data_IF_209522906177
#
_entry.id   IF_209522906177
#
_cell.length_a   1.000
_cell.length_b   1.000
_cell.length_c   1.000
_cell.angle_alpha   90.00
_cell.angle_beta   90.00
_cell.angle_gamma   90.00
#
_symmetry.space_group_name_H-M   'P 1'
#
loop_
_entity.id
_entity.type
_entity.pdbx_description
1 polymer ?
#
# COMPACT_ATOMS: atom_id res chain seq x y z
N UNK A 1 25.08 25.58 -8.85
CA UNK A 1 24.01 25.06 -7.97
C UNK A 1 23.66 23.58 -8.49
N UNK A 2 23.82 22.28 -7.62
CA UNK A 2 23.54 21.42 -8.10
C UNK A 2 21.98 21.08 -8.10
N UNK A 3 21.14 20.42 -9.10
CA UNK A 3 19.37 20.31 -9.29
C UNK A 3 18.87 19.80 -8.37
N UNK A 4 18.10 19.58 -7.80
CA UNK A 4 17.46 19.61 -6.44
C UNK A 4 15.66 18.89 -7.04
N UNK A 5 15.53 17.46 -6.41
CA UNK A 5 14.54 17.08 -7.31
C UNK A 5 13.80 16.43 -5.62
N UNK A 6 12.16 17.02 -5.89
CA UNK A 6 11.56 16.76 -4.69
C UNK A 6 10.16 16.08 -5.04
N UNK A 7 9.54 14.89 -4.43
CA UNK A 7 8.37 14.29 -4.00
C UNK A 7 7.70 13.96 -2.93
N UNK A 8 7.21 12.71 -2.78
CA UNK A 8 6.46 12.19 -1.13
C UNK A 8 7.48 11.27 -0.96
N UNK A 9 7.08 10.70 0.24
CA UNK A 9 8.08 9.32 0.53
C UNK A 9 7.66 8.30 -0.28
N UNK A 10 6.38 8.02 0.10
CA UNK A 10 5.56 6.82 -0.61
C UNK A 10 6.10 6.84 -2.19
N UNK A 11 5.90 8.29 -2.90
CA UNK A 11 6.42 7.77 -4.23
C UNK A 11 7.93 7.98 -4.67
N UNK A 12 8.55 8.38 -3.98
CA UNK A 12 10.19 7.58 -3.75
C UNK A 12 9.90 6.37 -2.91
N UNK A 13 9.59 5.54 -3.12
CA UNK A 13 9.64 4.09 -2.75
C UNK A 13 8.77 3.52 -4.07
N UNK A 14 7.88 4.08 -4.47
CA UNK A 14 7.31 3.56 -5.61
C UNK A 14 8.07 3.28 -6.60
N UNK A 15 8.70 4.50 -6.63
CA UNK A 15 9.91 5.03 -8.24
C UNK A 15 11.12 3.57 -7.82
N UNK A 16 11.59 3.49 -6.63
CA UNK A 16 12.61 2.97 -6.24
C UNK A 16 12.55 1.39 -6.56
N UNK A 17 11.13 0.83 -6.39
CA UNK A 17 10.55 -0.28 -6.79
C UNK A 17 10.41 -0.40 -8.12
N UNK A 18 9.89 0.37 -8.72
CA UNK A 18 10.13 0.80 -10.35
C UNK A 18 10.92 0.70 -11.19
N UNK A 19 11.98 1.13 -10.40
CA UNK A 19 13.65 1.29 -11.09
C UNK A 19 14.26 0.02 -10.75
N UNK A 20 14.32 -0.50 -9.19
CA UNK A 20 15.29 -1.33 -9.35
C UNK A 20 14.22 -2.55 -8.29
N UNK A 21 13.94 -2.66 -8.08
CA UNK A 21 12.47 -3.44 -7.59
C UNK A 21 11.91 -4.54 -8.24
N UNK A 22 10.95 -5.17 -7.51
CA UNK A 22 9.63 -6.06 -8.16
C UNK A 22 8.98 -5.58 -9.16
N UNK A 23 9.05 -3.92 -8.93
CA UNK A 23 7.98 -3.72 -10.73
C UNK A 23 9.14 -2.93 -11.77
N UNK A 24 10.64 -3.38 -11.48
CA UNK A 24 10.96 -3.31 -12.40
C UNK A 24 10.15 -3.61 -13.90
N UNK A 25 10.81 -2.75 -15.03
CA UNK A 25 10.34 -3.17 -16.59
C UNK A 25 8.51 -2.77 -16.56
N UNK A 26 7.12 -2.70 -15.31
CA UNK A 26 6.45 -2.51 -15.53
C UNK A 26 6.22 -0.93 -16.07
N UNK A 27 5.28 -1.30 -16.86
CA UNK A 27 4.67 0.72 -17.04
C UNK A 27 3.86 0.91 -16.02
N UNK A 28 3.02 0.28 -14.88
CA UNK A 28 2.01 0.75 -13.78
C UNK A 28 2.25 -0.42 -12.99
N UNK A 29 2.33 0.85 -12.28
CA UNK A 29 2.44 -0.43 -10.65
C UNK A 29 1.59 0.36 -9.05
N UNK A 30 1.49 0.09 -8.28
CA UNK A 30 0.95 0.80 -7.09
C UNK A 30 2.38 0.22 -5.86
N UNK A 31 2.74 1.77 -4.99
CA UNK A 31 2.90 1.35 -3.66
C UNK A 31 2.18 1.45 -2.84
N UNK A 32 1.99 0.50 -1.72
CA UNK A 32 1.41 1.35 -0.85
C UNK A 32 2.24 0.94 0.82
N UNK A 33 2.80 1.97 1.36
CA UNK A 33 3.26 1.83 2.61
C UNK A 33 2.36 1.69 3.86
N UNK A 34 1.92 0.68 4.94
CA UNK A 34 1.59 0.35 6.06
C UNK A 34 2.15 0.94 7.07
N UNK A 35 2.14 2.03 7.58
CA UNK A 35 2.95 2.05 9.36
C UNK A 35 1.88 2.79 10.00
N UNK A 36 2.81 3.51 10.44
CA UNK A 36 2.25 4.98 11.52
C UNK A 36 0.71 5.40 11.00
N UNK A 37 0.86 5.24 9.59
CA UNK A 37 0.10 5.71 8.30
C UNK A 37 -0.28 5.21 7.08
N UNK A 38 -0.64 5.48 6.47
CA UNK A 38 -0.80 4.69 5.02
C UNK A 38 -0.94 5.96 3.82
N UNK A 39 0.36 5.75 3.03
CA UNK A 39 0.77 6.05 1.73
C UNK A 39 0.68 5.51 0.44
N UNK A 40 0.61 6.45 -0.71
CA UNK A 40 0.22 5.27 -1.51
C UNK A 40 0.61 6.28 -2.72
N UNK A 41 1.72 5.33 -3.61
CA UNK A 41 2.24 5.62 -4.88
C UNK A 41 1.89 5.42 -5.81
N UNK A 42 1.60 5.96 -6.94
CA UNK A 42 1.24 5.27 -7.84
C UNK A 42 2.02 5.73 -9.46
N UNK A 43 2.23 4.33 -10.16
CA UNK A 43 3.15 4.57 -11.42
C UNK A 43 2.17 4.42 -12.54
N UNK A 44 2.23 5.05 -13.12
CA UNK A 44 1.39 4.82 -14.88
C UNK A 44 2.14 6.08 -15.85
N UNK A 45 2.36 4.49 -16.60
CA UNK A 45 3.04 5.34 -17.60
C UNK A 45 4.59 5.39 -17.42
N UNK A 46 5.11 4.17 -16.64
CA UNK A 46 6.68 4.44 -16.29
C UNK A 46 7.02 5.77 -15.00
N UNK A 47 5.91 6.76 -14.92
CA UNK A 47 6.22 7.76 -14.43
C UNK A 47 5.04 7.81 -13.24
N UNK A 48 5.44 8.34 -11.27
CA UNK A 48 4.49 9.13 -10.81
C UNK A 48 3.53 9.87 -10.92
N UNK A 49 2.02 9.28 -10.38
CA UNK A 49 1.15 10.37 -10.73
C UNK A 49 1.44 11.69 -9.90
N UNK A 50 0.92 13.08 -10.51
CA UNK A 50 0.78 13.90 -10.29
C UNK A 50 -0.31 14.68 -10.96
N UNK A 51 -1.21 15.05 -10.07
CA UNK A 51 -2.38 15.80 -10.42
C UNK A 51 -2.29 17.84 -9.91
N UNK A 52 -3.49 18.19 -9.43
CA UNK A 52 -3.48 18.99 -8.79
C UNK A 52 -1.83 19.02 -7.61
N UNK A 53 -2.13 18.17 -7.14
CA UNK A 53 -0.78 17.22 -6.18
C UNK A 53 -0.94 15.64 -6.52
N UNK A 54 0.26 15.22 -5.19
CA UNK A 54 0.62 14.09 -5.56
C UNK A 54 -0.97 13.14 -4.99
N UNK A 55 -1.23 12.11 -5.57
CA UNK A 55 -2.64 10.83 -4.84
C UNK A 55 -2.66 11.05 -3.26
N UNK A 56 -3.16 11.62 -2.23
CA UNK A 56 -3.65 11.18 -0.64
C UNK A 56 -4.88 10.18 -0.92
N UNK A 57 -4.10 9.21 -1.14
CA UNK A 57 -5.12 7.73 -1.42
C UNK A 57 -4.99 6.80 -0.42
N UNK A 58 -4.28 7.84 0.70
CA UNK A 58 -4.78 6.64 1.68
C UNK A 58 -5.37 7.55 2.81
N UNK A 59 -6.19 8.24 2.03
CA UNK A 59 -7.59 9.26 3.12
C UNK A 59 -8.57 8.47 2.36
N UNK A 60 -8.47 7.91 1.50
CA UNK A 60 -9.93 7.26 0.77
C UNK A 60 -11.10 6.85 1.81
N UNK A 61 -12.20 6.77 1.24
CA UNK A 61 -13.12 6.02 2.25
C UNK A 61 -14.22 5.16 2.08
N UNK A 62 -13.30 3.73 3.03
CA UNK A 62 -13.82 3.02 2.84
C UNK A 62 -14.75 2.71 3.51
N UNK A 63 -15.63 1.31 3.66
CA UNK A 63 -17.15 0.52 3.97
C UNK A 63 -16.33 0.02 5.44
N UNK A 64 -16.96 0.27 6.23
CA UNK A 64 -16.53 0.21 7.88
C UNK A 64 -16.52 -1.64 8.13
N UNK A 65 -15.70 -1.97 8.61
CA UNK A 65 -15.96 -3.80 8.97
C UNK A 65 -16.83 -3.30 10.53
N UNK A 66 -18.06 -4.12 10.19
CA UNK A 66 -19.23 -4.26 11.24
C UNK A 66 -18.45 -4.34 12.85
N UNK A 67 -17.56 -5.00 13.23
CA UNK A 67 -16.91 -4.95 14.33
C UNK A 67 -15.85 -4.17 14.63
N UNK A 68 -15.14 -2.88 13.67
CA UNK A 68 -14.26 -1.95 13.73
C UNK A 68 -15.13 -0.90 14.28
N UNK A 69 -15.35 -0.90 15.97
CA UNK A 69 -14.86 0.38 16.92
C UNK A 69 -14.69 1.44 16.99
N UNK A 70 -13.24 1.45 16.27
CA UNK A 70 -12.53 2.60 16.60
C UNK A 70 -13.02 3.98 15.43
N UNK A 71 -13.07 5.01 16.59
CA UNK A 71 -13.71 6.69 15.62
C UNK A 71 -12.87 6.73 14.51
N UNK A 72 -11.58 6.07 14.61
CA UNK A 72 -10.33 7.37 13.94
C UNK A 72 -9.77 8.14 14.34
N UNK A 73 -8.28 9.14 13.63
CA UNK A 73 -8.10 10.31 14.08
C UNK A 73 -7.80 11.59 13.50
N UNK A 74 -8.29 11.18 12.41
CA UNK A 74 -8.47 12.22 11.28
C UNK A 74 -9.48 13.32 11.68
N UNK A 75 -9.25 14.77 11.64
CA UNK A 75 -10.14 15.63 11.80
C UNK A 75 -10.71 16.00 10.68
N UNK A 76 -10.47 15.51 9.71
CA UNK A 76 -11.62 15.96 8.72
C UNK A 76 -12.03 14.48 8.34
N UNK A 77 -12.09 13.43 8.38
CA UNK A 77 -12.42 12.45 7.84
C UNK A 77 -12.39 11.08 8.86
N UNK A 78 -13.12 11.27 9.99
CA UNK A 78 -13.26 10.24 11.00
C UNK A 78 -13.05 8.70 10.55
N UNK A 79 -14.12 8.47 9.28
CA UNK A 79 -13.50 7.29 9.05
C UNK A 79 -12.94 6.70 7.77
N UNK A 80 -11.81 7.50 7.75
CA UNK A 80 -11.22 7.28 6.58
C UNK A 80 -9.74 5.85 6.73
N UNK A 81 -9.71 5.33 5.36
CA UNK A 81 -8.83 4.15 5.63
C UNK A 81 -7.53 4.18 6.54
N UNK A 82 -6.96 5.66 6.35
CA UNK A 82 -5.75 5.76 6.86
C UNK A 82 -5.64 5.71 8.69
N UNK A 83 -6.99 6.20 9.24
CA UNK A 83 -7.33 6.10 10.20
C UNK A 83 -7.66 4.91 10.91
N UNK A 84 -7.93 4.12 10.29
CA UNK A 84 -9.15 2.26 11.07
C UNK A 84 -7.82 1.71 11.24
N UNK A 85 -6.46 1.98 10.79
CA UNK A 85 -5.14 1.18 11.23
C UNK A 85 -4.38 1.59 12.40
N UNK A 86 -4.91 2.72 13.10
CA UNK A 86 -3.52 3.43 13.65
C UNK A 86 -3.65 2.72 14.67
N UNK A 87 -1.81 2.63 15.72
CA UNK A 87 -1.46 2.25 17.19
C UNK A 87 -2.14 1.43 17.37
N UNK A 88 -3.44 1.33 18.20
CA UNK A 88 -3.67 0.23 19.20
C UNK A 88 -4.03 -1.31 18.50
N UNK A 89 -4.75 -1.32 17.62
CA UNK A 89 -4.98 -2.49 17.36
C UNK A 89 -3.86 -3.18 16.68
N UNK A 90 -3.13 -2.67 15.89
CA UNK A 90 -1.57 -2.99 15.23
C UNK A 90 -0.97 -3.13 16.47
N UNK A 91 -0.53 -2.36 17.32
CA UNK A 91 0.48 -2.69 18.48
C UNK A 91 0.17 -3.48 19.66
N UNK A 92 -1.59 -3.68 19.54
CA UNK A 92 -2.67 -4.55 20.50
C UNK A 92 -2.20 -5.82 19.73
N UNK A 93 -2.34 -6.29 18.53
CA UNK A 93 -2.08 -7.14 17.61
C UNK A 93 -0.68 -7.87 17.73
N UNK A 94 0.32 -7.23 18.05
CA UNK A 94 1.80 -7.11 17.90
C UNK A 94 2.15 -7.98 19.38
N UNK A 95 1.56 -7.05 20.20
CA UNK A 95 1.92 -7.33 21.55
C UNK A 95 0.82 -8.92 22.02
N UNK A 96 -0.33 -8.59 21.77
CA UNK A 96 -1.26 -10.21 21.93
C UNK A 96 -0.60 -11.40 21.04
N UNK A 97 0.11 -11.54 19.93
CA UNK A 97 0.36 -12.08 19.32
C UNK A 97 1.47 -12.86 19.79
N UNK A 98 2.45 -12.11 20.12
CA UNK A 98 3.59 -12.58 21.07
C UNK A 98 2.82 -13.12 21.93
N UNK A 99 1.80 -12.72 22.65
CA UNK A 99 1.31 -14.17 23.75
C UNK A 99 0.38 -14.74 23.31
N UNK A 100 0.20 -15.51 21.90
CA UNK A 100 -0.79 -16.26 21.33
C UNK A 100 -1.97 -15.97 21.16
N UNK A 101 -3.08 -14.94 21.94
CA UNK A 101 -4.08 -14.85 21.86
C UNK A 101 -4.91 -14.68 20.67
N UNK A 102 -5.96 -15.29 20.70
CA UNK A 102 -7.15 -14.54 19.80
C UNK A 102 -7.42 -13.33 19.05
N UNK A 103 -7.01 -12.20 20.18
CA UNK A 103 -7.09 -11.12 19.63
C UNK A 103 -6.27 -10.56 18.28
N UNK A 104 -5.01 -11.07 18.68
CA UNK A 104 -4.51 -10.73 17.19
C UNK A 104 -4.55 -11.02 15.59
N UNK A 105 -5.15 -12.03 15.55
CA UNK A 105 -6.21 -12.86 14.38
C UNK A 105 -7.11 -11.94 14.25
N UNK A 106 -7.80 -11.08 15.20
CA UNK A 106 -9.32 -10.58 14.78
C UNK A 106 -8.56 -9.16 14.32
N UNK A 107 -7.52 -8.80 14.68
CA UNK A 107 -6.95 -7.44 14.08
C UNK A 107 -6.62 -7.20 12.98
N UNK A 108 -5.78 -8.16 12.59
CA UNK A 108 -5.28 -8.68 11.08
C UNK A 108 -6.53 -9.14 10.37
N UNK A 109 -7.63 -9.66 10.67
CA UNK A 109 -8.86 -9.68 10.10
C UNK A 109 -9.45 -8.63 9.34
N UNK A 110 -9.42 -7.56 10.34
CA UNK A 110 -9.87 -6.33 10.06
C UNK A 110 -8.95 -5.38 9.20
N UNK A 111 -8.10 -5.58 8.95
CA UNK A 111 -6.59 -4.86 8.80
C UNK A 111 -6.52 -5.40 7.39
N UNK A 112 -6.70 -6.68 6.94
CA UNK A 112 -6.78 -7.38 5.79
C UNK A 112 -8.41 -7.03 5.14
N UNK A 113 -9.14 -6.99 5.96
CA UNK A 113 -10.41 -6.50 5.22
C UNK A 113 -10.02 -4.90 4.61
N UNK A 114 -9.56 -3.96 5.36
CA UNK A 114 -9.86 -2.49 4.83
C UNK A 114 -8.49 -2.94 3.69
N UNK A 115 -7.15 -3.41 3.80
CA UNK A 115 -6.33 -3.55 2.71
C UNK A 115 -6.90 -3.99 1.51
N UNK A 116 -7.87 -5.29 1.55
CA UNK A 116 -8.68 -5.96 0.56
C UNK A 116 -9.93 -5.01 -0.25
N UNK A 117 -10.12 -3.90 0.42
CA UNK A 117 -11.31 -3.02 0.04
C UNK A 117 -10.19 -1.77 -1.15
N UNK A 118 -9.55 -1.46 -0.63
CA UNK A 118 -8.51 -0.40 -1.02
C UNK A 118 -7.77 -0.59 -2.66
N UNK A 119 -7.07 -2.15 -2.13
CA UNK A 119 -6.74 -2.80 -3.43
C UNK A 119 -7.76 -3.16 -4.10
N UNK A 120 -8.91 -3.43 -4.14
CA UNK A 120 -10.37 -3.64 -5.14
C UNK A 120 -10.77 -1.89 -6.12
N UNK A 121 -10.38 -0.86 -4.94
CA UNK A 121 -10.42 0.32 -5.34
C UNK A 121 -9.62 0.78 -6.65
N UNK A 122 -8.30 0.57 -6.05
CA UNK A 122 -7.41 0.48 -6.71
C UNK A 122 -7.11 0.09 -8.14
N UNK A 123 -7.61 -0.76 -7.89
CA UNK A 123 -7.23 -2.03 -9.09
C UNK A 123 -8.55 -1.62 -10.14
N UNK A 124 -9.77 -1.28 -9.77
CA UNK A 124 -10.39 -0.66 -10.50
C UNK A 124 -10.46 0.65 -11.31
N UNK A 125 -9.49 1.48 -10.30
CA UNK A 125 -9.28 2.85 -10.74
C UNK A 125 -8.06 3.12 -11.65
N UNK A 126 -7.29 2.29 -11.57
CA UNK A 126 -5.48 2.55 -12.22
C UNK A 126 -5.22 1.26 -12.92
N UNK A 127 -6.16 0.22 -12.93
CA UNK A 127 -5.77 -1.04 -13.21
C UNK A 127 -4.41 -1.51 -13.36
N UNK A 128 -3.19 -1.19 -12.26
CA UNK A 128 -2.09 -1.63 -12.29
C UNK A 128 -1.26 -2.98 -12.35
N UNK A 129 -0.27 -3.26 -13.19
CA UNK A 129 0.19 -4.51 -13.54
C UNK A 129 0.43 -5.38 -12.10
N UNK A 130 0.83 -4.49 -11.15
CA UNK A 130 1.41 -5.40 -9.83
C UNK A 130 1.40 -4.07 -8.64
N UNK A 131 0.71 -4.86 -7.53
CA UNK A 131 0.65 -3.82 -6.26
C UNK A 131 1.57 -4.39 -4.97
N UNK A 132 2.54 -3.24 -4.63
CA UNK A 132 3.96 -3.81 -3.89
C UNK A 132 2.97 -3.33 -2.26
N UNK A 133 3.12 -3.65 -0.98
CA UNK A 133 2.93 -3.61 -0.41
C UNK A 133 4.21 -3.72 1.01
N UNK A 134 4.08 -2.43 1.57
CA UNK A 134 5.12 -2.10 2.11
C UNK A 134 4.94 -1.37 3.76
N UNK A 135 6.03 -1.15 4.24
CA UNK A 135 5.85 -0.49 6.07
C UNK A 135 5.26 -1.62 7.00
N UNK A 136 6.36 -0.99 8.25
CA UNK A 136 6.48 -1.65 9.60
C UNK A 136 5.42 -3.20 9.69
N UNK A 137 3.91 -2.85 9.52
CA UNK A 137 3.06 -3.94 9.35
C UNK A 137 3.04 -5.09 8.13
N UNK A 138 3.74 -4.95 7.28
CA UNK A 138 3.73 -5.46 6.17
C UNK A 138 4.45 -6.50 6.73
N UNK A 139 5.64 -6.74 7.93
CA UNK A 139 6.70 -7.51 7.90
C UNK A 139 5.76 -9.06 8.46
N UNK A 140 4.00 -8.35 9.01
CA UNK A 140 3.42 -9.48 9.06
C UNK A 140 3.38 -10.41 7.82
N UNK A 141 3.90 -11.42 7.37
CA UNK A 141 4.07 -11.76 6.07
C UNK A 141 1.96 -13.01 6.25
N UNK A 142 2.39 -13.70 7.18
CA UNK A 142 0.61 -14.17 7.06
C UNK A 142 -0.88 -13.22 6.23
N UNK A 143 -0.78 -11.70 6.68
CA UNK A 143 -1.33 -10.89 6.06
C UNK A 143 -1.60 -10.87 4.40
N UNK A 144 -0.45 -11.53 4.06
CA UNK A 144 -0.71 -11.31 2.70
C UNK A 144 -1.45 -12.62 1.65
N UNK A 145 -1.59 -13.73 2.77
CA UNK A 145 -2.65 -14.64 2.38
C UNK A 145 -4.09 -14.24 2.90
N UNK A 146 -4.21 -13.47 3.76
CA UNK A 146 -5.29 -13.26 3.88
C UNK A 146 -6.45 -12.01 3.04
N UNK A 147 -5.25 -10.86 2.92
CA UNK A 147 -5.39 -9.84 2.05
C UNK A 147 -5.76 -10.11 0.26
N UNK A 148 -5.37 -11.64 -0.08
CA UNK A 148 -5.04 -12.14 -1.18
C UNK A 148 -6.58 -12.46 -1.43
N UNK A 149 -7.09 -13.12 0.13
CA UNK A 149 -8.53 -14.23 0.15
C UNK A 149 -9.70 -13.08 -0.27
N UNK A 150 -9.46 -12.10 0.60
CA UNK A 150 -10.92 -11.18 0.70
C UNK A 150 -10.84 -10.14 -0.69
N UNK A 151 -9.34 -9.70 -1.11
CA UNK A 151 -9.21 -9.41 -2.20
C UNK A 151 -10.24 -10.06 -3.43
N UNK A 152 -9.63 -11.22 -3.20
CA UNK A 152 -10.35 -12.14 -4.40
C UNK A 152 -12.07 -12.56 -4.43
N UNK A 153 -12.66 -12.42 -3.26
CA UNK A 153 -13.91 -12.61 -2.54
C UNK A 153 -14.55 -10.96 -3.23
N UNK A 154 -14.26 -10.08 -2.56
CA UNK A 154 -14.08 -8.18 -2.88
C UNK A 154 -14.52 -8.21 -4.60
N UNK A 155 -13.40 -8.43 -5.58
CA UNK A 155 -12.96 -8.28 -6.64
C UNK A 155 -14.27 -8.82 -7.55
N UNK A 156 -14.26 -10.31 -7.14
CA UNK A 156 -15.39 -11.04 -7.12
C UNK A 156 -15.09 -11.82 -8.92
N UNK A 157 -14.43 -11.83 -9.59
CA UNK A 157 -14.04 -11.77 -10.94
C UNK A 157 -14.83 -10.98 -11.93
N UNK A 158 -14.91 -9.71 -11.41
CA UNK A 158 -15.28 -8.56 -12.52
C UNK A 158 -13.90 -7.96 -13.23
N UNK A 159 -12.98 -8.36 -12.58
CA UNK A 159 -11.92 -8.21 -13.59
C UNK A 159 -11.00 -9.18 -14.07
N UNK A 160 -10.66 -9.82 -15.04
CA UNK A 160 -9.99 -10.95 -15.46
C UNK A 160 -9.37 -11.10 -16.16
N UNK A 161 -7.81 -10.90 -15.74
CA UNK A 161 -6.56 -10.71 -16.47
C UNK A 161 -5.42 -11.95 -15.74
N UNK A 162 -4.58 -11.61 -16.93
CA UNK A 162 -3.43 -12.60 -16.32
C UNK A 162 -2.58 -12.19 -15.00
N UNK A 163 -2.44 -10.80 -14.73
CA UNK A 163 -1.92 -10.31 -13.49
C UNK A 163 -2.84 -10.31 -12.35
N UNK A 164 -4.40 -10.56 -12.61
CA UNK A 164 -5.45 -10.53 -11.40
C UNK A 164 -5.84 -12.17 -10.85
N UNK A 165 -5.46 -13.15 -11.88
CA UNK A 165 -5.51 -14.65 -11.71
C UNK A 165 -4.30 -14.76 -11.04
N UNK A 166 -3.06 -14.00 -10.88
CA UNK A 166 -2.12 -15.06 -10.39
C UNK A 166 -1.76 -13.81 -8.87
N UNK A 167 -2.65 -13.90 -8.12
CA UNK A 167 -2.60 -12.92 -6.58
C UNK A 167 -1.56 -12.96 -6.46
N UNK A 168 -0.43 -14.17 -6.17
CA UNK A 168 0.85 -14.39 -5.69
C UNK A 168 1.81 -13.26 -6.02
N UNK A 169 1.98 -12.79 -7.59
CA UNK A 169 2.76 -12.51 -8.50
C UNK A 169 2.04 -10.93 -8.53
N UNK A 170 0.62 -10.86 -8.20
CA UNK A 170 -0.23 -9.78 -8.43
C UNK A 170 -0.09 -8.78 -7.20
N UNK A 171 -0.26 -9.24 -5.76
CA UNK A 171 -0.11 -8.18 -4.89
C UNK A 171 1.11 -9.12 -3.93
N UNK A 172 2.59 -8.15 -3.62
CA UNK A 172 3.68 -8.90 -3.60
C UNK A 172 4.34 -7.76 -2.01
N UNK A 173 5.23 -8.27 -1.32
CA UNK A 173 6.08 -7.55 -0.82
C UNK A 173 6.71 -6.54 -1.74
N UNK A 174 7.91 -5.81 -0.70
CA UNK A 174 8.48 -4.78 -1.14
C UNK A 174 9.59 -5.69 -1.49
N UNK A 175 10.57 -5.39 -2.15
CA UNK A 175 12.00 -5.90 -2.84
C UNK A 175 13.14 -5.30 -2.37
N UNK A 176 13.41 -4.49 -1.78
CA UNK A 176 14.42 -3.30 -1.53
C UNK A 176 14.87 -3.37 -0.05
N UNK A 177 14.52 -4.56 0.56
CA UNK A 177 15.02 -4.58 1.71
C UNK A 177 14.62 -3.42 3.02
N UNK A 178 13.63 -2.58 2.61
CA UNK A 178 13.40 -1.49 3.24
C UNK A 178 14.16 -0.12 2.84
N UNK A 179 14.54 0.24 1.41
CA UNK A 179 15.55 0.70 1.14
C UNK A 179 14.95 1.35 0.05
N UNK A 180 13.98 1.24 -0.57
CA UNK A 180 12.79 1.39 -1.40
C UNK A 180 13.05 3.23 -1.64
N UNK A 181 12.96 3.90 -0.41
CA UNK A 181 12.82 4.95 -0.27
C UNK A 181 14.07 5.77 -0.84
N UNK A 182 15.03 5.35 -0.11
CA UNK A 182 16.16 5.66 -0.59
C UNK A 182 16.40 5.39 -1.90
N UNK A 183 16.59 4.52 -2.21
CA UNK A 183 16.48 4.08 -3.73
C UNK A 183 16.14 5.04 -4.91
N UNK A 184 14.35 5.24 -4.56
CA UNK A 184 13.98 5.93 -5.18
C UNK A 184 13.83 7.57 -5.26
N UNK A 185 15.08 7.99 -4.22
CA UNK A 185 15.51 9.24 -3.79
C UNK A 185 16.75 9.73 -4.88
N UNK A 186 17.32 8.69 -4.43
CA UNK A 186 18.81 8.29 -5.73
C UNK A 186 18.36 8.47 -6.89
N UNK A 187 17.26 7.94 -7.29
CA UNK A 187 16.53 7.98 -8.65
C UNK A 187 15.90 9.39 -9.40
N UNK A 188 15.00 9.78 -8.85
CA UNK A 188 14.69 11.30 -8.78
C UNK A 188 15.87 12.59 -8.93
N UNK A 189 16.96 12.24 -7.77
CA UNK A 189 18.21 12.62 -7.91
C UNK A 189 18.97 13.07 -9.69
N UNK A 190 19.07 11.51 -9.95
CA UNK A 190 19.78 11.69 -11.17
C UNK A 190 18.51 11.55 -12.66
N UNK A 191 17.40 11.56 -12.20
CA UNK A 191 16.43 12.52 -13.43
C UNK A 191 16.64 14.17 -13.30
N UNK A 192 16.76 14.41 -11.87
CA UNK A 192 16.91 16.10 -11.90
C UNK A 192 18.18 16.63 -12.73
N UNK A 193 19.44 15.53 -12.73
CA UNK A 193 21.13 15.77 -13.43
C UNK A 193 20.63 16.09 -14.79
N UNK A 194 19.66 15.18 -15.34
CA UNK A 194 19.64 14.68 -16.49
C UNK A 194 18.55 16.06 -17.57
N UNK A 195 17.84 16.91 -16.79
CA UNK A 195 17.24 18.32 -16.99
C UNK A 195 17.88 19.38 -17.49
#
# INVERSE_FOLDING_TARGET
>A
MLPIGLDTDVNASAIGEATYGVTKGLDSSIYITVGTGIGVGVILDGKAVHGMQHPEAGHILLSRHPEDTYAGRCPYHGNAWRDSHRDRLIERAFLEERQGTSCGFRAMGIESYYLAQALVDFTLTYSPKRIVLGGGVMHQKQLFAMIREKYKKMLNHYVDTPYVRDLDNYIVPYSLNDDQGIMGCIRIGLDEMKR
#
